data_IF_520436079464
#
_entry.id   IF_520436079464
#
_cell.length_a   1.000
_cell.length_b   1.000
_cell.length_c   1.000
_cell.angle_alpha   90.00
_cell.angle_beta   90.00
_cell.angle_gamma   90.00
#
_symmetry.space_group_name_H-M   'P 1'
#
loop_
_entity.id
_entity.type
_entity.pdbx_description
1 polymer ?
#
# COMPACT_ATOMS: atom_id res chain seq x y z
N UNK A 1 -47.29 -14.79 -37.65
CA UNK A 1 -48.29 -15.10 -36.38
C UNK A 1 -47.31 -15.68 -35.45
N UNK A 2 -47.24 -15.05 -34.31
CA UNK A 2 -46.53 -14.97 -33.13
C UNK A 2 -45.16 -15.22 -32.87
N UNK A 3 -44.26 -14.49 -32.01
CA UNK A 3 -45.04 -13.70 -30.87
C UNK A 3 -43.41 -12.69 -30.91
N UNK A 4 -43.34 -11.17 -30.81
CA UNK A 4 -43.56 -10.32 -29.87
C UNK A 4 -42.72 -10.72 -28.19
N UNK A 5 -41.64 -9.91 -28.09
CA UNK A 5 -41.61 -8.88 -27.02
C UNK A 5 -41.74 -9.51 -25.74
N UNK A 6 -40.71 -9.98 -25.06
CA UNK A 6 -40.03 -9.76 -23.72
C UNK A 6 -38.58 -10.19 -23.83
N UNK A 7 -37.51 -8.89 -22.88
CA UNK A 7 -37.88 -8.14 -22.24
C UNK A 7 -36.59 -6.97 -22.45
N UNK A 8 -37.41 -5.69 -22.56
CA UNK A 8 -36.66 -4.46 -22.24
C UNK A 8 -37.19 -3.78 -21.45
N UNK A 9 -37.64 -3.97 -20.40
CA UNK A 9 -38.29 -2.96 -18.96
C UNK A 9 -37.75 -3.03 -17.90
N UNK A 10 -36.82 -2.31 -17.06
CA UNK A 10 -36.88 -2.68 -15.66
C UNK A 10 -35.43 -1.46 -15.36
N UNK A 11 -35.79 -0.05 -16.16
CA UNK A 11 -34.83 1.07 -15.21
C UNK A 11 -36.25 2.17 -15.26
N UNK A 12 -36.32 2.41 -14.55
CA UNK A 12 -37.89 3.96 -13.94
C UNK A 12 -38.97 3.88 -13.42
N UNK A 13 -38.53 3.20 -12.18
CA UNK A 13 -39.55 3.22 -11.59
C UNK A 13 -39.69 2.98 -9.42
N UNK A 14 -38.98 4.79 -9.37
CA UNK A 14 -38.77 5.11 -7.86
C UNK A 14 -39.03 6.61 -8.19
N UNK A 15 -40.12 7.30 -8.82
CA UNK A 15 -40.09 8.89 -8.68
C UNK A 15 -42.45 8.61 -8.68
N UNK A 16 -42.54 9.21 -7.88
CA UNK A 16 -44.41 9.07 -7.87
C UNK A 16 -45.06 8.11 -7.09
N UNK A 17 -44.48 8.02 -5.56
CA UNK A 17 -45.27 8.01 -4.54
C UNK A 17 -45.11 9.16 -3.47
N UNK A 18 -45.64 10.05 -4.12
CA UNK A 18 -46.61 11.48 -3.00
C UNK A 18 -47.49 12.15 -3.65
N UNK A 19 -48.52 12.20 -2.87
CA UNK A 19 -49.99 11.94 -2.54
C UNK A 19 -51.21 11.18 -3.21
N UNK A 20 -51.67 10.67 -1.46
CA UNK A 20 -52.91 10.45 -1.96
C UNK A 20 -52.86 10.56 -0.06
N UNK A 21 -53.45 10.86 1.22
CA UNK A 21 -54.10 11.63 2.25
C UNK A 21 -53.61 13.12 2.24
N UNK A 22 -54.65 14.05 2.04
CA UNK A 22 -55.23 15.17 2.46
C UNK A 22 -56.13 15.03 3.62
N UNK A 23 -55.47 15.76 5.14
CA UNK A 23 -55.98 16.83 5.88
C UNK A 23 -55.32 17.44 6.56
N UNK A 24 -55.96 18.84 5.93
CA UNK A 24 -55.71 20.16 6.83
C UNK A 24 -55.80 20.98 8.13
N UNK A 25 -55.85 21.35 8.96
CA UNK A 25 -55.62 21.47 10.55
C UNK A 25 -57.07 22.26 10.43
N UNK A 26 -56.87 22.99 12.08
CA UNK A 26 -56.43 24.48 12.91
C UNK A 26 -56.00 24.85 13.85
N UNK A 27 -55.33 25.76 14.39
CA UNK A 27 -55.28 26.08 15.00
C UNK A 27 -53.64 26.04 15.99
N UNK A 28 -53.56 27.36 17.02
CA UNK A 28 -52.98 28.60 16.34
C UNK A 28 -52.33 29.26 18.40
N UNK A 29 -51.77 30.19 18.03
CA UNK A 29 -51.29 30.70 19.74
C UNK A 29 -49.67 29.94 20.34
N UNK A 30 -48.39 31.16 19.64
CA UNK A 30 -47.88 31.96 20.73
C UNK A 30 -47.31 31.99 21.95
N UNK A 31 -45.92 33.39 21.30
CA UNK A 31 -45.56 33.43 22.70
C UNK A 31 -44.09 32.73 23.02
N UNK A 32 -43.12 33.22 22.50
CA UNK A 32 -41.87 34.74 22.76
C UNK A 32 -41.86 35.02 24.27
N UNK A 33 -40.97 35.07 24.54
CA UNK A 33 -40.10 35.12 25.91
C UNK A 33 -38.76 34.60 25.90
N UNK A 34 -37.52 34.92 26.05
CA UNK A 34 -36.81 35.71 26.48
C UNK A 34 -35.47 35.63 27.23
N UNK A 35 -34.37 35.97 26.59
CA UNK A 35 -33.17 36.52 27.54
C UNK A 35 -32.64 35.45 28.18
N UNK A 36 -30.96 35.23 28.28
CA UNK A 36 -30.24 36.43 28.24
C UNK A 36 -28.83 35.83 28.43
N UNK A 37 -27.74 36.23 27.53
CA UNK A 37 -26.31 36.06 28.19
C UNK A 37 -26.36 36.45 29.83
N UNK A 38 -24.64 36.22 30.23
CA UNK A 38 -24.25 37.59 30.31
C UNK A 38 -22.47 36.99 30.43
N UNK A 39 -22.14 38.27 29.55
CA UNK A 39 -20.69 37.95 29.50
C UNK A 39 -19.91 38.60 31.19
N UNK A 40 -19.28 38.10 31.52
CA UNK A 40 -18.11 39.34 32.02
C UNK A 40 -16.66 38.32 32.82
N UNK A 41 -15.14 38.67 32.46
CA UNK A 41 -14.61 38.99 33.52
C UNK A 41 -14.27 37.49 33.87
N UNK A 42 -12.30 37.63 34.15
CA UNK A 42 -11.37 38.67 34.84
C UNK A 42 -9.88 37.77 34.41
N UNK A 43 -8.92 38.03 33.23
CA UNK A 43 -7.78 38.78 33.27
C UNK A 43 -6.60 37.92 34.41
N UNK A 44 -5.63 37.73 33.64
CA UNK A 44 -4.35 38.11 34.07
C UNK A 44 -3.44 36.91 34.96
N UNK A 45 -2.37 36.46 34.16
CA UNK A 45 -0.74 37.00 34.47
C UNK A 45 -0.01 36.13 33.25
N UNK A 46 1.14 37.20 33.49
CA UNK A 46 1.68 37.50 32.94
C UNK A 46 3.29 37.53 34.07
N UNK A 47 4.32 36.49 33.51
CA UNK A 47 5.81 36.67 33.97
C UNK A 47 5.83 34.99 34.03
N UNK A 48 6.77 34.68 33.36
CA UNK A 48 8.41 35.06 33.27
C UNK A 48 8.95 34.25 32.55
N UNK A 49 9.87 34.83 31.42
CA UNK A 49 11.10 34.28 30.51
C UNK A 49 12.21 35.22 31.74
N UNK A 50 13.16 33.77 31.49
CA UNK A 50 14.48 33.66 31.52
C UNK A 50 14.81 32.93 32.19
N UNK A 51 15.83 32.37 31.87
CA UNK A 51 17.29 31.78 32.17
C UNK A 51 17.62 30.07 31.53
N UNK A 52 18.61 29.75 30.53
CA UNK A 52 19.40 28.87 29.79
C UNK A 52 20.12 29.30 29.33
N UNK A 53 21.45 29.01 29.92
CA UNK A 53 22.40 29.66 29.85
C UNK A 53 22.89 28.85 28.14
N UNK A 54 23.62 29.88 27.28
CA UNK A 54 23.88 29.25 26.37
C UNK A 54 25.58 28.46 26.18
N UNK A 55 25.88 28.21 25.00
CA UNK A 55 26.73 27.72 24.89
C UNK A 55 27.88 28.42 25.04
N UNK A 56 28.97 28.24 25.63
CA UNK A 56 30.49 29.16 25.87
C UNK A 56 31.29 28.61 24.27
N UNK A 57 31.38 29.19 23.26
CA UNK A 57 32.56 29.02 22.02
C UNK A 57 33.82 30.09 22.73
N UNK A 58 35.35 29.22 22.89
CA UNK A 58 35.97 30.24 23.09
C UNK A 58 36.90 30.62 21.88
N UNK A 59 36.85 31.98 21.68
CA UNK A 59 37.51 31.95 20.11
C UNK A 59 39.12 31.69 19.94
N UNK A 60 39.02 31.58 18.39
CA UNK A 60 40.37 30.94 18.09
C UNK A 60 41.37 31.67 17.81
N UNK A 61 42.83 30.64 18.60
CA UNK A 61 44.09 31.56 17.86
C UNK A 61 44.82 31.47 16.57
N UNK A 62 45.09 31.43 15.78
CA UNK A 62 45.64 31.34 14.29
C UNK A 62 46.95 31.04 14.71
N UNK A 63 47.51 30.26 14.27
CA UNK A 63 48.94 29.67 13.90
C UNK A 63 49.32 28.93 12.48
N UNK A 64 50.11 29.59 11.76
CA UNK A 64 50.13 29.34 10.29
C UNK A 64 50.80 27.74 10.07
N UNK A 65 50.92 26.86 8.69
CA UNK A 65 51.88 26.15 8.42
C UNK A 65 51.18 25.45 6.91
N UNK A 66 51.93 25.70 6.32
CA UNK A 66 51.77 25.10 4.90
C UNK A 66 51.21 23.93 4.58
N UNK A 67 50.50 23.05 3.68
CA UNK A 67 50.63 22.07 3.13
C UNK A 67 49.16 21.34 2.37
N UNK A 68 49.14 22.06 1.39
CA UNK A 68 48.49 21.80 -0.23
C UNK A 68 48.94 20.27 -0.43
N UNK A 69 47.46 19.87 0.01
CA UNK A 69 46.89 18.41 -0.16
C UNK A 69 46.08 17.98 -1.09
N UNK A 70 46.07 17.56 -2.38
CA UNK A 70 44.41 17.64 -2.75
C UNK A 70 43.51 16.64 -2.35
N UNK A 71 42.14 16.99 -2.38
CA UNK A 71 41.38 16.62 -1.82
C UNK A 71 40.90 15.80 -2.83
N UNK A 72 40.96 14.35 -2.96
CA UNK A 72 40.32 13.40 -3.18
C UNK A 72 38.84 13.32 -3.19
N UNK A 73 37.83 13.54 -4.29
CA UNK A 73 36.73 13.83 -4.12
C UNK A 73 36.13 12.17 -3.57
N UNK A 74 34.96 13.16 -2.95
CA UNK A 74 34.66 11.36 -2.09
C UNK A 74 33.93 10.19 -2.95
N UNK A 75 34.07 9.26 -2.52
CA UNK A 75 33.67 8.51 -3.08
C UNK A 75 32.07 9.02 -3.14
N UNK A 76 31.13 8.76 -4.36
CA UNK A 76 29.69 8.94 -4.60
C UNK A 76 28.95 7.74 -3.29
N UNK A 77 28.96 8.00 -2.54
CA UNK A 77 27.73 6.94 -2.11
C UNK A 77 27.08 6.13 -2.44
N UNK A 78 27.38 4.64 -2.43
CA UNK A 78 26.38 3.60 -3.37
C UNK A 78 25.30 4.11 -3.34
N UNK A 79 24.67 4.00 -3.98
CA UNK A 79 22.56 3.58 -3.30
C UNK A 79 22.63 2.92 -2.57
N UNK A 80 22.99 2.63 -1.80
CA UNK A 80 22.44 1.68 -0.81
C UNK A 80 21.13 0.40 -1.39
N UNK A 81 20.55 -0.70 -0.64
CA UNK A 81 19.91 -1.42 -1.40
C UNK A 81 18.66 -0.66 -0.98
N UNK A 82 17.53 -0.78 -1.57
CA UNK A 82 15.96 0.01 -1.16
C UNK A 82 15.62 -0.30 0.19
N UNK A 83 15.80 0.68 0.88
CA UNK A 83 15.53 0.44 2.79
C UNK A 83 14.45 -0.18 3.19
N UNK A 84 14.27 -1.15 3.27
CA UNK A 84 13.28 -1.91 4.25
C UNK A 84 12.54 -0.81 5.10
N UNK A 85 10.97 -0.05 4.63
CA UNK A 85 10.61 0.66 5.31
C UNK A 85 10.56 0.28 6.54
N UNK A 86 10.53 1.48 7.96
CA UNK A 86 10.22 1.22 9.20
C UNK A 86 8.46 0.75 8.98
N UNK A 87 7.93 -0.25 10.13
CA UNK A 87 6.50 -0.57 10.01
C UNK A 87 6.03 0.69 10.32
N UNK A 88 6.37 1.80 10.85
CA UNK A 88 5.76 3.15 11.10
C UNK A 88 5.27 3.78 9.86
N UNK A 89 6.21 3.78 9.33
CA UNK A 89 5.87 4.46 7.68
C UNK A 89 4.86 3.69 6.79
N UNK A 90 5.39 2.20 7.21
CA UNK A 90 4.00 1.39 6.47
C UNK A 90 2.72 2.08 6.94
N UNK A 91 2.38 2.00 8.23
CA UNK A 91 1.33 2.41 8.77
C UNK A 91 0.60 4.12 8.10
N UNK A 92 1.51 4.76 8.27
CA UNK A 92 1.40 6.25 7.66
C UNK A 92 1.29 6.30 6.80
N UNK A 93 1.51 5.26 5.53
CA UNK A 93 1.35 5.35 4.23
C UNK A 93 -0.44 4.52 3.95
N UNK A 94 -0.76 3.70 4.44
CA UNK A 94 -1.67 3.22 4.61
C UNK A 94 -2.39 3.73 5.09
N UNK A 95 -2.83 4.82 5.97
CA UNK A 95 -3.71 5.57 6.82
C UNK A 95 -3.98 7.15 5.90
N UNK A 96 -2.85 7.03 5.56
CA UNK A 96 -2.73 8.27 4.17
C UNK A 96 -3.52 8.05 3.21
N UNK A 97 -3.39 6.72 2.35
CA UNK A 97 -4.29 6.00 1.17
C UNK A 97 -5.53 6.16 1.74
N UNK A 98 -6.03 6.04 2.98
CA UNK A 98 -7.34 5.57 3.49
C UNK A 98 -8.05 6.89 3.49
N UNK A 99 -7.39 8.22 4.04
CA UNK A 99 -8.25 9.37 3.73
C UNK A 99 -7.55 10.00 2.34
N UNK A 100 -6.98 9.51 1.30
CA UNK A 100 -7.21 9.86 0.28
C UNK A 100 -8.28 9.74 -0.91
N UNK A 101 -8.46 8.29 0.21
CA UNK A 101 -10.18 7.41 -0.69
C UNK A 101 -11.47 7.88 0.30
N UNK A 102 -11.43 9.08 1.03
CA UNK A 102 -12.26 9.56 1.69
C UNK A 102 -12.62 8.67 2.98
N UNK A 103 -11.78 8.14 3.45
CA UNK A 103 -12.24 7.37 4.77
C UNK A 103 -11.78 8.15 5.92
N UNK A 104 -12.11 8.22 7.13
CA UNK A 104 -11.76 8.10 8.44
C UNK A 104 -10.35 7.16 9.47
N UNK A 105 -9.66 7.67 9.12
CA UNK A 105 -8.43 6.73 10.23
C UNK A 105 -8.49 7.37 11.75
N UNK A 106 -9.68 8.18 12.32
CA UNK A 106 -9.74 8.50 13.98
C UNK A 106 -10.99 7.58 14.16
N UNK A 107 -10.38 6.64 15.01
CA UNK A 107 -11.29 6.13 15.95
C UNK A 107 -10.66 5.43 16.99
N UNK A 108 -11.90 4.99 17.30
CA UNK A 108 -11.52 3.57 18.91
C UNK A 108 -10.92 2.47 18.68
N UNK A 109 -11.59 2.49 17.49
CA UNK A 109 -11.22 0.92 16.59
C UNK A 109 -10.97 1.38 15.48
N UNK A 110 -9.88 1.33 14.69
CA UNK A 110 -9.85 1.12 12.89
C UNK A 110 -9.02 -0.27 12.38
N UNK A 111 -9.37 -0.20 11.73
CA UNK A 111 -8.80 -1.82 10.39
C UNK A 111 -8.57 -1.32 9.29
N UNK A 112 -7.25 -1.13 8.90
CA UNK A 112 -7.30 -0.62 7.38
C UNK A 112 -6.71 -2.20 6.92
N UNK A 113 -6.82 -2.06 5.06
CA UNK A 113 -6.54 -3.18 4.63
C UNK A 113 -5.80 -2.23 3.58
N UNK A 114 -4.76 -3.36 3.20
CA UNK A 114 -3.63 -2.39 2.48
C UNK A 114 -3.32 -3.25 1.12
N UNK A 115 -3.29 -3.56 -0.16
CA UNK A 115 -2.89 -4.38 -1.27
C UNK A 115 -2.24 -3.47 -2.15
N UNK A 116 -1.61 -4.41 -3.24
CA UNK A 116 -1.05 -4.11 -4.81
C UNK A 116 -1.42 -4.21 -5.96
N UNK A 117 -2.55 -4.90 -6.08
CA UNK A 117 -3.17 -5.74 -7.37
C UNK A 117 -4.70 -4.97 -7.53
N UNK A 118 -5.11 -5.13 -8.48
CA UNK A 118 -6.57 -5.10 -8.72
C UNK A 118 -7.64 -5.98 -8.76
N UNK A 119 -7.05 -7.12 -7.51
CA UNK A 119 -7.88 -7.63 -6.96
C UNK A 119 -9.02 -7.00 -6.01
N UNK A 120 -9.96 -7.94 -5.74
CA UNK A 120 -11.35 -7.57 -5.08
C UNK A 120 -10.88 -8.07 -3.33
N UNK A 121 -10.23 -7.24 -2.71
CA UNK A 121 -10.20 -7.92 -1.15
C UNK A 121 -11.01 -7.48 -0.11
N UNK A 122 -11.66 -7.99 0.50
CA UNK A 122 -12.63 -7.90 1.21
C UNK A 122 -12.26 -7.72 2.63
N UNK A 123 -12.16 -6.77 3.36
CA UNK A 123 -11.70 -6.61 5.07
C UNK A 123 -13.42 -7.03 5.96
N UNK A 124 -12.97 -7.50 6.32
CA UNK A 124 -14.63 -8.33 7.50
C UNK A 124 -13.89 -8.12 8.97
N UNK A 125 -14.89 -7.61 9.75
CA UNK A 125 -15.17 -7.17 10.95
C UNK A 125 -15.99 -7.60 11.67
N UNK A 126 -15.79 -8.77 12.59
CA UNK A 126 -16.80 -9.42 13.19
C UNK A 126 -17.01 -8.63 14.56
N UNK A 127 -18.17 -8.21 14.88
CA UNK A 127 -18.41 -7.67 16.15
C UNK A 127 -18.88 -8.36 17.57
N UNK A 128 -18.45 -7.85 18.48
CA UNK A 128 -18.98 -8.75 19.64
C UNK A 128 -20.27 -10.37 19.81
N UNK A 129 -20.85 -9.11 19.18
CA UNK A 129 -22.91 -10.02 19.28
C UNK A 129 -23.07 -10.69 18.00
N UNK A 130 -21.65 -10.95 17.25
CA UNK A 130 -21.88 -11.82 15.95
C UNK A 130 -22.20 -11.47 14.57
N UNK A 131 -22.64 -10.06 14.38
CA UNK A 131 -22.74 -9.57 13.73
C UNK A 131 -21.64 -9.05 12.67
N UNK A 132 -21.62 -8.46 11.44
CA UNK A 132 -20.40 -8.51 10.55
C UNK A 132 -20.52 -7.55 9.37
N UNK A 133 -19.32 -6.88 10.26
CA UNK A 133 -18.97 -5.44 9.05
C UNK A 133 -18.24 -5.77 7.59
N UNK A 134 -18.86 -5.83 6.81
CA UNK A 134 -18.05 -6.38 5.00
C UNK A 134 -19.02 -5.54 3.85
N UNK A 135 -18.39 -5.54 2.83
CA UNK A 135 -18.97 -5.16 1.80
C UNK A 135 -20.73 -5.13 1.70
N UNK A 136 -21.15 -6.34 1.82
CA UNK A 136 -22.51 -7.12 1.78
C UNK A 136 -23.41 -5.88 3.29
N UNK A 137 -22.61 -5.63 4.51
CA UNK A 137 -23.14 -5.51 5.36
C UNK A 137 -22.41 -4.15 6.16
N UNK A 138 -22.49 -3.19 5.62
CA UNK A 138 -21.24 -1.85 5.29
C UNK A 138 -21.36 -1.31 7.30
N UNK A 139 -22.31 -1.37 8.35
CA UNK A 139 -22.32 -0.96 9.35
C UNK A 139 -22.79 -1.82 10.47
N UNK A 140 -22.34 -2.28 10.99
CA UNK A 140 -22.95 -2.85 12.52
C UNK A 140 -22.18 -2.63 14.17
N UNK A 141 -22.79 -2.65 14.66
CA UNK A 141 -22.58 -1.77 16.72
C UNK A 141 -21.57 -1.07 16.19
N UNK A 142 -21.97 0.31 15.81
CA UNK A 142 -21.32 1.73 15.60
C UNK A 142 -20.39 1.98 14.77
N UNK A 143 -19.95 0.61 14.26
CA UNK A 143 -18.76 0.52 13.13
C UNK A 143 -19.30 0.92 11.95
N UNK A 144 -18.45 1.30 10.62
CA UNK A 144 -18.58 1.21 9.28
C UNK A 144 -17.41 1.07 8.28
N UNK A 145 -17.43 0.62 7.42
CA UNK A 145 -16.77 -0.02 6.52
C UNK A 145 -17.45 1.43 5.52
N UNK A 146 -16.21 2.42 5.45
CA UNK A 146 -16.37 3.66 4.91
C UNK A 146 -15.32 3.61 3.88
N UNK A 147 -14.28 3.16 3.22
CA UNK A 147 -13.74 2.63 2.57
C UNK A 147 -13.67 1.35 1.70
N UNK A 148 -14.09 1.11 0.72
CA UNK A 148 -13.91 -0.21 -0.31
C UNK A 148 -13.46 -0.13 -1.29
N UNK A 149 -12.34 -0.55 -2.35
CA UNK A 149 -11.69 -0.30 -3.60
C UNK A 149 -11.98 -1.38 -4.12
N UNK A 150 -11.88 -1.52 -5.24
CA UNK A 150 -11.61 -2.59 -6.79
C UNK A 150 -12.91 -3.44 -6.70
N UNK A 151 -14.05 -3.30 -6.08
CA UNK A 151 -15.11 -3.69 -6.12
C UNK A 151 -15.72 -4.15 -7.83
N UNK A 152 -14.78 -3.56 -8.90
CA UNK A 152 -14.71 -3.91 -10.28
C UNK A 152 -14.03 -3.93 -11.22
N UNK A 153 -13.00 -4.56 -9.79
CA UNK A 153 -11.17 -4.09 -10.31
C UNK A 153 -11.35 -2.48 -10.87
N UNK A 154 -9.97 -2.22 -12.32
CA UNK A 154 -9.83 -0.81 -12.66
C UNK A 154 -10.68 -0.65 -13.36
N UNK A 155 -11.41 -1.12 -14.21
CA UNK A 155 -12.77 -0.85 -15.27
C UNK A 155 -13.26 0.10 -14.78
N UNK A 156 -13.71 0.16 -13.38
CA UNK A 156 -14.97 0.91 -12.28
C UNK A 156 -14.17 2.11 -12.46
N UNK A 157 -13.34 2.61 -12.35
CA UNK A 157 -12.57 3.99 -11.78
C UNK A 157 -11.71 3.92 -10.06
N UNK A 158 -12.34 3.20 -9.40
CA UNK A 158 -12.36 3.21 -7.70
C UNK A 158 -10.89 2.27 -7.49
N UNK A 159 -10.13 1.92 -8.11
CA UNK A 159 -9.24 0.90 -8.14
C UNK A 159 -7.14 1.81 -8.61
N UNK A 160 -7.13 1.72 -6.89
CA UNK A 160 -5.71 2.44 -6.96
C UNK A 160 -4.90 1.85 -7.42
N UNK A 161 -3.35 2.33 -7.68
CA UNK A 161 -2.08 1.32 -7.53
C UNK A 161 -1.90 -0.15 -6.24
N UNK A 162 -2.27 0.64 -5.14
CA UNK A 162 -2.24 0.76 -3.99
C UNK A 162 -3.86 0.45 -3.08
N UNK A 163 -4.47 -0.64 -3.39
CA UNK A 163 -5.92 -0.33 -3.30
C UNK A 163 -5.59 -0.14 -1.41
N UNK A 164 -6.79 0.20 -0.99
CA UNK A 164 -7.30 0.45 0.64
C UNK A 164 -8.75 -0.02 0.50
N UNK A 165 -8.91 -0.82 2.34
CA UNK A 165 -10.44 -1.26 2.22
C UNK A 165 -10.43 -0.72 3.78
N UNK A 166 -11.10 -0.14 4.73
CA UNK A 166 -11.17 0.64 6.12
C UNK A 166 -12.84 0.67 6.88
N UNK A 167 -12.18 0.09 7.48
CA UNK A 167 -13.50 -0.31 9.09
C UNK A 167 -13.21 0.55 9.98
N UNK A 168 -14.02 1.54 10.23
CA UNK A 168 -13.74 2.83 11.26
C UNK A 168 -15.22 2.57 12.60
N UNK A 169 -14.73 2.44 13.88
CA UNK A 169 -15.36 2.81 14.96
C UNK A 169 -15.19 4.18 15.89
N UNK A 170 -15.76 4.78 15.27
CA UNK A 170 -15.25 6.46 15.41
C UNK A 170 -15.76 7.32 16.81
N UNK A 171 -16.95 6.91 17.15
CA UNK A 171 -16.70 7.71 19.00
C UNK A 171 -16.97 6.39 19.90
N UNK A 172 -17.62 5.07 19.59
CA UNK A 172 -17.74 3.81 20.59
C UNK A 172 -17.70 2.88 19.33
N UNK A 173 -17.29 1.19 20.50
CA UNK A 173 -17.27 0.29 20.35
C UNK A 173 -17.65 -0.30 21.34
N UNK A 174 -18.47 -1.35 21.10
CA UNK A 174 -18.84 -2.55 21.77
C UNK A 174 -18.23 -3.00 22.64
N UNK A 175 -18.35 -3.58 24.05
CA UNK A 175 -17.59 -4.26 24.78
C UNK A 175 -17.56 -5.80 24.05
N UNK A 176 -16.20 -6.43 24.03
CA UNK A 176 -16.33 -8.09 23.97
C UNK A 176 -15.17 -8.34 22.71
N UNK A 177 -15.40 -9.51 22.42
CA UNK A 177 -14.55 -10.08 20.82
C UNK A 177 -14.83 -9.60 19.91
N UNK A 178 -13.66 -9.08 19.32
CA UNK A 178 -13.77 -8.67 17.55
C UNK A 178 -12.80 -9.38 17.12
N UNK A 179 -13.23 -10.33 15.32
CA UNK A 179 -12.39 -10.84 14.51
C UNK A 179 -11.84 -9.50 13.68
N UNK A 180 -11.40 -9.53 13.42
CA UNK A 180 -10.56 -9.02 11.70
C UNK A 180 -10.10 -10.22 10.99
N UNK A 181 -10.42 -10.65 9.77
CA UNK A 181 -9.89 -10.98 8.46
C UNK A 181 -9.83 -10.64 6.98
N UNK A 182 -8.90 -11.27 6.33
CA UNK A 182 -9.54 -10.75 4.62
C UNK A 182 -9.98 -11.90 3.92
N UNK A 183 -10.75 -11.51 2.87
CA UNK A 183 -11.16 -12.36 1.54
C UNK A 183 -10.91 -11.83 0.32
N UNK A 184 -10.51 -12.91 -0.22
CA UNK A 184 -10.48 -12.76 -1.66
C UNK A 184 -11.81 -12.94 -2.10
N UNK A 185 -12.82 -11.63 -2.86
CA UNK A 185 -13.45 -11.84 -3.36
C UNK A 185 -13.79 -12.42 -4.77
N UNK A 186 -12.74 -11.49 -5.66
CA UNK A 186 -12.59 -12.41 -6.84
C UNK A 186 -11.34 -11.85 -7.21
N UNK A 187 -10.77 -12.64 -8.33
CA UNK A 187 -9.55 -12.14 -9.07
C UNK A 187 -9.87 -11.19 -9.93
N UNK A 188 -9.15 -10.46 -10.15
CA UNK A 188 -9.49 -9.12 -11.12
C UNK A 188 -8.35 -9.21 -12.21
N UNK A 189 -8.70 -10.32 -13.25
CA UNK A 189 -7.25 -9.83 -14.49
C UNK A 189 -7.26 -8.38 -15.10
N UNK A 190 -6.30 -7.93 -15.06
CA UNK A 190 -5.74 -6.42 -15.82
C UNK A 190 -6.26 -5.99 -16.99
N UNK A 191 -7.56 -5.15 -17.15
CA UNK A 191 -8.57 -5.38 -18.33
C UNK A 191 -7.79 -4.87 -19.63
N UNK A 192 -6.70 -4.91 -19.90
CA UNK A 192 -5.83 -4.00 -20.80
C UNK A 192 -5.65 -5.54 -21.85
N UNK A 193 -5.44 -4.77 -22.75
CA UNK A 193 -5.01 -6.18 -23.72
C UNK A 193 -3.75 -6.50 -23.10
N UNK A 194 -3.85 -7.99 -23.14
CA UNK A 194 -3.01 -9.20 -23.07
C UNK A 194 -1.28 -7.85 -23.62
N UNK A 195 -0.61 -7.20 -24.77
CA UNK A 195 0.28 -6.71 -25.23
C UNK A 195 0.52 -5.68 -23.93
N UNK A 196 -0.63 -4.70 -23.64
CA UNK A 196 -0.24 -3.54 -22.82
C UNK A 196 -0.24 -3.94 -21.21
N UNK A 197 -0.72 -5.15 -20.91
CA UNK A 197 -0.47 -5.72 -19.79
C UNK A 197 1.23 -5.99 -19.88
N UNK A 198 1.49 -6.48 -20.68
CA UNK A 198 3.29 -7.23 -21.04
C UNK A 198 3.64 -5.69 -21.05
N UNK A 199 3.50 -5.17 -21.30
CA UNK A 199 4.50 -3.72 -21.46
C UNK A 199 4.31 -3.12 -20.68
N UNK A 200 3.35 -2.92 -19.74
CA UNK A 200 3.12 -2.34 -18.06
C UNK A 200 4.51 -3.15 -17.39
N UNK A 201 4.55 -4.74 -18.03
CA UNK A 201 5.32 -5.38 -17.34
C UNK A 201 7.04 -5.69 -17.45
N UNK A 202 7.41 -4.94 -18.60
CA UNK A 202 8.75 -4.72 -18.80
C UNK A 202 9.42 -3.80 -18.53
N UNK A 203 10.18 -4.03 -17.33
CA UNK A 203 11.18 -3.05 -16.47
C UNK A 203 12.20 -3.73 -17.00
N UNK A 204 12.96 -3.10 -16.79
CA UNK A 204 14.28 -3.15 -17.27
C UNK A 204 14.74 -3.48 -18.87
N UNK A 205 13.55 -2.92 -20.14
CA UNK A 205 13.07 -3.11 -21.03
C UNK A 205 13.40 -4.90 -22.06
N UNK A 206 13.27 -5.90 -21.02
CA UNK A 206 13.15 -7.12 -21.29
C UNK A 206 11.42 -7.25 -21.32
N UNK A 207 10.75 -8.10 -22.37
CA UNK A 207 9.75 -8.72 -22.04
C UNK A 207 9.46 -9.97 -20.48
N UNK A 208 8.38 -9.68 -19.66
CA UNK A 208 9.16 -11.28 -18.78
C UNK A 208 8.02 -12.35 -19.59
N UNK A 209 8.70 -13.11 -18.58
CA UNK A 209 8.36 -14.98 -19.05
C UNK A 209 7.12 -14.92 -18.82
N UNK A 210 6.58 -16.18 -19.42
CA UNK A 210 5.84 -16.76 -19.08
C UNK A 210 5.01 -16.70 -17.52
N UNK A 211 6.00 -17.05 -16.82
CA UNK A 211 6.06 -17.77 -15.33
C UNK A 211 5.29 -16.47 -14.25
N UNK A 212 6.83 -15.45 -15.22
CA UNK A 212 6.22 -13.71 -14.08
C UNK A 212 5.12 -13.62 -14.59
N UNK A 213 4.80 -13.57 -15.98
CA UNK A 213 3.09 -13.37 -16.16
C UNK A 213 1.95 -13.78 -15.05
N UNK A 214 2.45 -15.15 -15.19
CA UNK A 214 1.31 -15.71 -14.38
C UNK A 214 1.39 -15.24 -12.97
N UNK A 215 2.50 -15.01 -12.05
CA UNK A 215 3.12 -14.95 -11.13
C UNK A 215 2.26 -13.31 -11.01
N UNK A 216 2.11 -12.13 -11.70
CA UNK A 216 1.75 -10.64 -11.66
C UNK A 216 0.13 -10.94 -12.13
N UNK A 217 -0.61 -12.12 -12.69
CA UNK A 217 -2.22 -11.85 -13.75
C UNK A 217 -2.57 -13.36 -12.97
N UNK A 218 -2.15 -14.09 -13.23
CA UNK A 218 -2.96 -15.32 -13.21
C UNK A 218 -3.93 -15.91 -11.66
N UNK A 219 -4.44 -16.19 -12.03
CA UNK A 219 -5.59 -16.51 -11.32
C UNK A 219 -5.14 -17.64 -10.04
N UNK A 220 -4.36 -18.55 -10.11
CA UNK A 220 -3.71 -19.41 -9.01
C UNK A 220 -2.40 -18.66 -8.30
N UNK A 221 -2.41 -17.35 -7.90
CA UNK A 221 -1.49 -16.90 -7.45
C UNK A 221 -1.99 -16.59 -6.44
N UNK A 222 -1.03 -16.37 -4.80
CA UNK A 222 -1.90 -15.72 -3.77
C UNK A 222 -1.58 -14.14 -3.85
N UNK A 223 -2.31 -13.03 -3.33
CA UNK A 223 -2.96 -11.81 -3.29
C UNK A 223 -2.17 -11.41 -1.59
N UNK A 224 -1.26 -10.86 -2.02
CA UNK A 224 -0.13 -9.92 -0.73
C UNK A 224 -0.88 -9.10 -0.21
N UNK A 225 -1.03 -8.61 0.94
CA UNK A 225 -1.59 -7.98 1.79
C UNK A 225 -1.32 -7.69 2.92
N UNK A 226 -1.30 -6.17 3.67
CA UNK A 226 -1.03 -5.39 4.96
C UNK A 226 -2.35 -5.25 5.59
N UNK A 227 -2.49 -5.46 6.92
CA UNK A 227 -3.71 -4.90 7.56
C UNK A 227 -2.99 -4.12 8.89
N UNK A 228 -3.38 -3.08 8.85
CA UNK A 228 -3.31 -2.32 10.25
C UNK A 228 -4.36 -2.26 10.84
N UNK A 229 -4.42 -2.56 12.22
CA UNK A 229 -5.24 -2.10 13.12
C UNK A 229 -4.86 -1.84 14.50
N UNK A 230 -5.71 -0.09 14.69
CA UNK A 230 -5.46 0.82 15.63
C UNK A 230 -6.50 0.56 16.44
N UNK A 231 -6.24 0.89 17.68
CA UNK A 231 -7.37 0.36 19.17
C UNK A 231 -6.56 2.04 19.88
N UNK A 232 -7.78 2.64 20.18
CA UNK A 232 -7.22 3.96 21.00
C UNK A 232 -5.49 4.50 20.60
N UNK A 233 -5.65 4.65 19.48
CA UNK A 233 -4.66 5.22 18.83
C UNK A 233 -3.43 4.43 18.24
N UNK A 234 -3.09 3.26 19.34
CA UNK A 234 -2.18 2.23 19.19
C UNK A 234 -2.05 1.52 18.44
N UNK A 235 -1.39 1.37 17.16
CA UNK A 235 -1.39 0.65 15.84
C UNK A 235 -0.64 -0.65 16.26
N UNK A 236 -1.22 -1.73 15.52
CA UNK A 236 -0.73 -3.20 15.39
C UNK A 236 -0.47 -3.30 13.94
N UNK A 237 0.23 -3.50 12.95
CA UNK A 237 0.57 -3.69 11.68
C UNK A 237 0.94 -5.44 11.61
N UNK A 238 0.60 -5.75 10.26
CA UNK A 238 -0.04 -7.31 9.97
C UNK A 238 0.88 -7.17 8.71
N UNK A 239 1.68 -8.03 8.57
CA UNK A 239 2.53 -7.71 7.24
C UNK A 239 2.91 -9.42 6.47
N UNK A 240 3.30 -9.54 5.65
CA UNK A 240 3.80 -10.74 4.98
C UNK A 240 2.85 -12.13 4.93
N UNK A 241 1.56 -11.32 4.94
CA UNK A 241 0.50 -12.31 4.58
C UNK A 241 -0.37 -12.05 3.19
N UNK A 242 -0.55 -13.16 2.54
CA UNK A 242 -1.40 -14.17 1.45
C UNK A 242 -2.42 -14.36 1.78
N UNK A 243 -3.31 -14.25 0.52
CA UNK A 243 -4.30 -14.91 0.13
C UNK A 243 -3.88 -16.49 -0.15
N UNK A 244 -5.05 -17.34 0.24
CA UNK A 244 -4.84 -18.74 -0.45
C UNK A 244 -4.81 -18.57 -2.04
N UNK A 245 -3.68 -19.10 -2.47
CA UNK A 245 -3.83 -19.43 -4.01
C UNK A 245 -4.48 -20.00 -4.99
N UNK A 246 -5.40 -19.07 -6.06
CA UNK A 246 -6.50 -19.83 -6.47
C UNK A 246 -7.84 -19.70 -5.66
N UNK A 247 -7.91 -19.58 -4.55
CA UNK A 247 -8.87 -19.80 -3.77
C UNK A 247 -9.51 -18.19 -3.65
N UNK A 248 -11.01 -18.23 -3.65
CA UNK A 248 -11.79 -16.42 -3.31
C UNK A 248 -13.09 -17.28 -2.40
N UNK A 249 -13.75 -16.25 -1.98
CA UNK A 249 -14.80 -16.43 -1.10
C UNK A 249 -14.00 -16.82 0.20
N UNK A 250 -14.96 -17.64 0.88
CA UNK A 250 -14.49 -18.40 2.47
C UNK A 250 -13.40 -19.25 2.09
N UNK A 251 -13.22 -20.03 0.84
CA UNK A 251 -12.25 -20.73 1.02
C UNK A 251 -10.63 -19.79 1.19
N UNK A 252 -10.71 -18.37 0.80
CA UNK A 252 -9.69 -17.91 0.33
C UNK A 252 -9.68 -16.66 2.20
N UNK A 253 -10.70 -17.07 3.09
CA UNK A 253 -10.73 -16.23 4.48
C UNK A 253 -8.53 -16.40 5.12
N UNK A 254 -8.27 -15.37 5.16
CA UNK A 254 -7.35 -15.20 6.44
C UNK A 254 -7.64 -14.67 7.45
N UNK A 255 -7.47 -15.75 8.66
CA UNK A 255 -7.98 -14.41 10.18
C UNK A 255 -6.39 -13.91 10.58
N UNK A 256 -6.65 -12.50 10.85
CA UNK A 256 -5.60 -11.73 10.60
C UNK A 256 -5.56 -11.30 12.38
N UNK A 257 -6.37 -11.17 13.49
CA UNK A 257 -6.72 -10.56 14.62
C UNK A 257 -7.90 -10.82 15.25
N UNK A 258 -8.02 -11.73 16.47
CA UNK A 258 -8.77 -11.98 17.35
C UNK A 258 -8.26 -11.82 18.28
N UNK A 259 -9.32 -10.29 19.15
CA UNK A 259 -9.13 -9.42 20.10
C UNK A 259 -10.34 -9.61 21.29
N UNK A 260 -10.26 -9.29 22.99
CA UNK A 260 -11.09 -8.92 23.59
C UNK A 260 -10.77 -7.18 24.16
N UNK A 261 -11.93 -6.48 23.41
CA UNK A 261 -11.79 -5.23 23.90
C UNK A 261 -12.70 -4.31 24.81
N UNK A 262 -12.42 -3.96 25.85
CA UNK A 262 -12.91 -2.87 27.10
C UNK A 262 -12.95 -1.75 26.92
N UNK A 263 -13.81 -0.60 26.53
CA UNK A 263 -13.47 0.37 26.28
C UNK A 263 -13.55 1.22 27.69
N UNK A 264 -13.66 1.02 28.72
CA UNK A 264 -14.25 1.60 29.98
C UNK A 264 -12.78 1.06 30.84
N UNK A 265 -11.46 0.40 30.26
CA UNK A 265 -10.35 -0.63 31.15
C UNK A 265 -9.67 0.90 31.33
N UNK A 266 -8.59 1.09 32.29
CA UNK A 266 -8.08 1.90 33.09
C UNK A 266 -6.70 1.87 32.54
N UNK A 267 -6.12 0.29 31.95
CA UNK A 267 -5.11 0.16 31.23
C UNK A 267 -4.99 -0.51 29.99
N UNK A 268 -3.80 0.01 29.35
CA UNK A 268 -3.89 -0.73 27.41
C UNK A 268 -4.14 -2.38 27.92
N UNK A 269 -3.62 -2.84 28.46
CA UNK A 269 -3.77 -4.29 28.38
C UNK A 269 -5.19 -4.63 28.80
N UNK A 270 -5.32 -4.18 29.75
CA UNK A 270 -6.66 -4.59 29.97
C UNK A 270 -8.09 -3.87 29.14
N UNK A 271 -7.55 -3.01 28.32
CA UNK A 271 -8.33 -2.81 27.08
C UNK A 271 -8.19 -3.52 25.99
N UNK A 272 -7.64 -3.98 25.65
CA UNK A 272 -7.15 -4.81 24.57
C UNK A 272 -6.02 -6.39 25.35
N UNK A 273 -7.12 -7.24 25.21
CA UNK A 273 -6.13 -8.36 25.06
C UNK A 273 -6.54 -9.62 23.88
N UNK A 274 -5.21 -9.68 23.23
CA UNK A 274 -4.99 -10.60 22.38
C UNK A 274 -5.90 -11.70 22.33
N UNK A 275 -6.42 -12.27 21.75
CA UNK A 275 -6.46 -13.96 21.56
C UNK A 275 -5.93 -14.22 20.40
N UNK A 276 -5.63 -13.63 18.92
CA UNK A 276 -4.62 -14.44 18.16
C UNK A 276 -4.18 -13.19 17.29
N UNK A 277 -3.59 -13.39 17.21
CA UNK A 277 -2.27 -12.45 16.14
C UNK A 277 -1.72 -13.33 15.10
N UNK A 278 -1.91 -12.88 13.56
CA UNK A 278 -1.56 -13.22 12.58
C UNK A 278 0.01 -13.18 12.46
N UNK A 279 1.03 -14.00 12.37
CA UNK A 279 2.51 -14.00 12.11
C UNK A 279 2.73 -14.25 10.03
N UNK A 280 3.95 -13.76 10.21
CA UNK A 280 4.44 -13.91 8.78
C UNK A 280 3.82 -14.67 8.26
N UNK A 281 3.78 -15.55 7.11
CA UNK A 281 3.92 -16.56 6.74
C UNK A 281 5.20 -16.56 5.42
N UNK A 282 5.56 -17.62 5.42
CA UNK A 282 7.37 -17.86 4.96
C UNK A 282 6.77 -18.42 3.74
N UNK A 283 5.84 -18.87 3.02
CA UNK A 283 5.29 -18.81 1.72
C UNK A 283 4.92 -17.19 1.47
N UNK A 284 4.06 -16.74 1.85
CA UNK A 284 4.07 -15.70 1.07
C UNK A 284 5.14 -14.46 1.13
N UNK A 285 6.37 -15.04 2.01
CA UNK A 285 7.56 -14.12 2.05
C UNK A 285 8.22 -14.55 1.08
N UNK A 286 8.39 -15.98 0.49
CA UNK A 286 9.12 -16.99 -0.65
C UNK A 286 8.20 -16.07 -2.00
N UNK A 287 6.65 -15.92 -2.12
CA UNK A 287 6.31 -15.31 -2.94
C UNK A 287 6.56 -13.92 -3.58
N UNK A 288 6.81 -13.21 -2.30
CA UNK A 288 7.31 -11.86 -2.67
C UNK A 288 8.62 -11.20 -2.86
N UNK A 289 9.33 -12.57 -2.44
CA UNK A 289 11.05 -12.32 -2.87
C UNK A 289 11.02 -12.40 -4.46
N UNK A 290 9.99 -13.54 -5.07
CA UNK A 290 9.94 -13.93 -6.19
C UNK A 290 9.46 -13.05 -7.27
N UNK A 291 8.92 -11.82 -6.73
CA UNK A 291 7.98 -10.63 -7.19
C UNK A 291 8.94 -9.78 -7.50
N UNK A 292 9.79 -9.61 -6.37
CA UNK A 292 10.98 -8.26 -6.55
C UNK A 292 12.13 -8.88 -7.34
N UNK A 293 12.32 -9.97 -7.50
CA UNK A 293 12.92 -10.85 -7.97
C UNK A 293 13.11 -10.60 -9.44
N UNK A 294 11.31 -11.06 -9.67
CA UNK A 294 10.98 -10.53 -11.48
C UNK A 294 11.09 -8.79 -11.97
N UNK A 295 11.10 -7.98 -11.13
CA UNK A 295 10.78 -6.65 -11.08
C UNK A 295 12.24 -6.41 -11.46
N UNK A 296 13.83 -6.91 -10.84
CA UNK A 296 14.85 -6.48 -10.58
C UNK A 296 15.67 -6.57 -11.95
N UNK A 297 14.74 -7.40 -13.12
CA UNK A 297 15.40 -8.47 -14.26
C UNK A 297 16.67 -8.81 -13.70
N UNK A 298 17.49 -9.72 -15.17
CA UNK A 298 18.86 -10.35 -14.53
C UNK A 298 19.48 -9.60 -14.16
N UNK A 299 20.30 -9.70 -12.74
CA UNK A 299 21.05 -8.76 -12.52
C UNK A 299 21.91 -9.41 -13.30
N UNK A 300 23.34 -8.20 -13.55
CA UNK A 300 24.14 -8.42 -14.24
C UNK A 300 25.42 -9.05 -13.44
N UNK A 301 25.45 -11.05 -13.13
CA UNK A 301 26.77 -11.54 -12.89
C UNK A 301 27.77 -10.50 -13.22
N UNK A 302 28.43 -9.67 -12.50
CA UNK A 302 30.23 -9.79 -13.09
C UNK A 302 30.68 -10.44 -13.09
N UNK A 303 31.00 -10.87 -14.19
CA UNK A 303 31.57 -12.20 -14.62
C UNK A 303 32.93 -12.75 -13.52
N UNK A 304 32.73 -13.60 -12.77
CA UNK A 304 34.01 -14.01 -11.73
C UNK A 304 35.18 -13.99 -12.59
N UNK A 305 36.29 -13.43 -12.27
CA UNK A 305 36.94 -13.16 -13.13
C UNK A 305 38.19 -13.86 -12.95
N UNK A 306 38.05 -14.44 -14.30
CA UNK A 306 39.10 -15.65 -14.99
C UNK A 306 40.75 -15.11 -14.65
N UNK A 307 40.86 -15.19 -13.53
CA UNK A 307 42.76 -15.00 -13.07
C UNK A 307 43.74 -15.85 -14.44
N UNK A 308 43.54 -15.32 -15.38
CA UNK A 308 43.97 -15.37 -16.60
C UNK A 308 45.62 -14.60 -16.45
N UNK A 309 46.65 -15.22 -15.69
CA UNK A 309 48.00 -14.42 -15.37
C UNK A 309 48.66 -14.35 -17.16
N UNK A 310 48.51 -13.73 -17.53
CA UNK A 310 49.35 -12.95 -19.03
C UNK A 310 50.58 -11.98 -18.24
N UNK A 311 51.40 -12.60 -18.47
CA UNK A 311 52.65 -11.90 -17.91
C UNK A 311 53.36 -11.47 -19.32
N UNK A 312 53.76 -10.09 -19.42
CA UNK A 312 54.07 -9.19 -20.92
C UNK A 312 55.98 -9.54 -21.28
N UNK A 313 55.95 -9.21 -22.66
CA UNK A 313 57.01 -10.40 -23.65
C UNK A 313 58.40 -9.56 -22.89
N UNK A 314 59.24 -10.51 -23.46
CA UNK A 314 60.36 -10.24 -23.97
C UNK A 314 60.53 -10.50 -25.36
N UNK A 315 60.66 -9.54 -26.57
CA UNK A 315 61.39 -9.94 -27.81
C UNK A 315 62.26 -9.66 -27.81
N UNK A 316 63.31 -10.95 -27.52
CA UNK A 316 64.82 -11.01 -28.47
C UNK A 316 64.57 -10.29 -29.86
N UNK A 317 65.61 -9.35 -30.49
CA UNK A 317 65.71 -9.09 -32.30
C UNK A 317 66.65 -9.89 -32.40
N UNK A 318 66.23 -10.51 -33.87
CA UNK A 318 67.62 -10.68 -34.21
C UNK A 318 67.03 -10.55 -36.02
N UNK A 319 67.58 -10.49 -37.15
CA UNK A 319 67.71 -10.20 -38.22
C UNK A 319 66.66 -10.85 -39.68
N UNK A 320 66.74 -9.66 -40.45
CA UNK A 320 66.24 -9.68 -41.58
C UNK A 320 67.19 -10.30 -42.83
N UNK A 321 67.10 -10.35 -43.99
CA UNK A 321 66.84 -9.74 -44.63
C UNK A 321 66.14 -10.62 -46.08
N UNK A 322 65.43 -9.64 -47.12
CA UNK A 322 65.22 -9.93 -48.40
C UNK A 322 64.20 -10.46 -49.49
N UNK A 323 63.57 -10.57 -50.19
CA UNK A 323 63.45 -9.66 -51.09
C UNK A 323 61.98 -9.62 -51.52
N UNK A 324 61.63 -8.25 -52.41
CA UNK A 324 61.13 -8.33 -54.24
C UNK A 324 60.04 -9.30 -54.32
N UNK A 325 59.07 -8.94 -55.23
CA UNK A 325 58.43 -7.50 -56.05
C UNK A 325 57.18 -7.76 -56.38
N UNK A 326 56.78 -6.50 -56.75
CA UNK A 326 55.84 -5.99 -57.90
C UNK A 326 54.63 -6.68 -58.59
N UNK A 327 53.57 -5.68 -57.97
CA UNK A 327 52.29 -5.67 -59.37
C UNK A 327 51.29 -6.55 -59.48
N UNK A 328 50.00 -6.74 -60.04
CA UNK A 328 49.41 -5.62 -60.42
C UNK A 328 47.33 -5.99 -60.57
N UNK A 329 47.20 -4.83 -60.92
CA UNK A 329 45.76 -4.49 -61.93
C UNK A 329 45.00 -5.44 -61.74
N UNK A 330 43.40 -5.08 -61.16
CA UNK A 330 42.56 -4.62 -61.92
C UNK A 330 41.45 -5.50 -62.91
N UNK A 331 40.51 -5.14 -62.27
CA UNK A 331 39.07 -5.09 -63.33
C UNK A 331 37.89 -6.57 -63.65
N UNK A 332 37.06 -5.74 -64.06
CA UNK A 332 35.53 -6.75 -64.25
C UNK A 332 35.26 -8.10 -63.56
N UNK A 333 33.54 -7.92 -63.35
CA UNK A 333 32.63 -7.18 -63.76
C UNK A 333 31.77 -8.47 -65.04
N UNK A 334 30.60 -9.07 -65.01
CA UNK A 334 30.14 -9.48 -66.02
C UNK A 334 29.14 -11.14 -65.65
N UNK A 335 27.91 -10.96 -65.44
CA UNK A 335 27.24 -12.48 -65.49
C UNK A 335 26.20 -12.29 -65.21
#
# INVERSE_FOLDING_TARGET
RASCAFARARASAWRRRAEAAGAVPPGSASQQRQQSAPMHRIAALLAALAALPGPSYVAAAAGGGDGLVPVGRPPRRGRGPARERSSVAVVEDIERRVVQAGGNVEGVIVASLSWSTPDDLDLHVVVPDGAEISFQHRKAAGGELDVDMCVHGRRGGACAEHPVENVVFADEAPRGRFKVYVQNFNFHPNFLPEAMQVARMQEGGRRPTKEEQTMRLGRDRPVLFEVVVKIEGNARLFQGLCTPSGKTHTESNVRVFEFEYSPRAKSEEERLVPVYEAASDPACAAFQQRLLEAQRGPSQALPEGSAGSRAPQRRDRSSAPQQQARQGAARSAGG
#
